data_IF_532718264796
#
_entry.id   IF_532718264796
#
_cell.length_a   1.000
_cell.length_b   1.000
_cell.length_c   1.000
_cell.angle_alpha   90.00
_cell.angle_beta   90.00
_cell.angle_gamma   90.00
#
_symmetry.space_group_name_H-M   'P 1'
#
loop_
_entity.id
_entity.type
_entity.pdbx_description
1 polymer ?
#
# COMPACT_ATOMS: atom_id res chain seq x y z
N UNK A 1 27.44 25.57 33.70
CA UNK A 1 26.10 24.81 33.36
C UNK A 1 26.24 24.95 31.73
N UNK A 2 26.37 23.56 30.84
CA UNK A 2 26.43 23.56 29.55
C UNK A 2 25.29 23.08 29.38
N UNK A 3 24.27 23.78 28.69
CA UNK A 3 22.81 23.16 28.89
C UNK A 3 23.15 21.79 27.63
N UNK A 4 22.47 20.65 27.97
CA UNK A 4 22.26 19.42 27.00
C UNK A 4 21.09 19.65 26.24
N UNK A 5 21.69 20.55 25.15
CA UNK A 5 20.65 20.43 23.95
C UNK A 5 20.40 18.51 23.76
N UNK A 6 19.40 18.09 24.02
CA UNK A 6 18.57 16.94 23.80
C UNK A 6 18.88 17.03 22.39
N UNK A 7 19.73 16.34 21.44
CA UNK A 7 19.23 15.63 20.13
C UNK A 7 18.08 15.17 20.32
N UNK A 8 17.20 15.68 19.13
CA UNK A 8 16.24 15.27 19.68
C UNK A 8 16.52 13.60 18.42
N UNK A 9 15.86 12.20 19.25
CA UNK A 9 16.43 11.05 18.27
C UNK A 9 15.29 11.30 17.07
N UNK A 10 15.83 10.92 16.47
CA UNK A 10 15.17 10.68 14.78
C UNK A 10 13.94 9.62 14.94
N UNK A 11 12.99 9.95 14.77
CA UNK A 11 11.89 9.10 15.22
C UNK A 11 11.76 7.48 13.78
N UNK A 12 11.58 6.24 14.29
CA UNK A 12 11.43 5.58 13.11
C UNK A 12 10.22 5.08 12.77
N UNK A 13 9.51 4.85 11.58
CA UNK A 13 8.89 4.03 10.98
C UNK A 13 9.32 2.93 10.09
N UNK A 14 8.33 2.00 10.26
CA UNK A 14 8.42 0.64 9.23
C UNK A 14 7.44 0.41 8.45
N UNK A 15 7.54 0.32 7.65
CA UNK A 15 7.20 0.36 6.06
C UNK A 15 7.38 -0.55 5.54
N UNK A 16 6.25 -1.60 5.55
CA UNK A 16 5.76 -2.64 4.50
C UNK A 16 5.56 -2.30 3.03
N UNK A 17 6.31 -2.67 1.80
CA UNK A 17 5.87 -2.23 0.59
C UNK A 17 5.71 -3.34 0.01
N UNK A 18 4.74 -3.39 -1.15
CA UNK A 18 4.66 -4.45 -2.04
C UNK A 18 6.22 -4.72 -2.95
N UNK A 19 6.66 -5.91 -2.99
CA UNK A 19 8.11 -5.78 -3.25
C UNK A 19 8.03 -4.90 -5.22
N UNK A 20 6.99 -5.14 -5.83
CA UNK A 20 6.66 -4.17 -7.10
C UNK A 20 5.99 -3.37 -7.24
N UNK A 21 6.11 -2.17 -5.94
CA UNK A 21 6.08 -1.26 -5.52
C UNK A 21 6.98 -0.24 -4.91
N UNK A 22 8.88 -0.80 -4.87
CA UNK A 22 10.05 -0.57 -4.10
C UNK A 22 10.45 1.07 -5.31
N UNK A 23 9.95 1.96 -4.68
CA UNK A 23 10.85 3.17 -4.78
C UNK A 23 10.63 4.06 -3.58
N UNK A 24 11.44 4.42 -3.03
CA UNK A 24 11.61 5.65 -1.94
C UNK A 24 10.40 6.34 -2.41
N UNK A 25 9.34 6.92 -1.74
CA UNK A 25 8.32 7.72 -2.58
C UNK A 25 9.24 8.89 -1.85
N UNK A 26 9.43 10.41 -2.14
CA UNK A 26 9.85 11.58 -1.88
C UNK A 26 8.76 11.91 -0.64
N UNK A 27 7.52 11.35 0.07
CA UNK A 27 6.18 11.19 0.80
C UNK A 27 7.46 11.19 2.56
N UNK A 28 8.45 10.37 1.79
CA UNK A 28 8.92 9.52 3.15
C UNK A 28 10.49 10.05 3.47
N UNK A 29 10.84 10.90 2.54
CA UNK A 29 11.96 12.05 3.18
C UNK A 29 11.55 13.17 3.58
N UNK A 30 11.97 13.00 5.52
CA UNK A 30 11.29 13.82 6.58
C UNK A 30 12.48 14.19 7.62
N UNK A 31 12.78 15.19 7.69
CA UNK A 31 14.67 15.47 8.19
C UNK A 31 14.02 14.41 9.68
N UNK A 32 13.24 14.31 10.52
CA UNK A 32 13.17 14.03 11.62
C UNK A 32 12.74 12.68 11.95
N UNK A 33 12.49 11.88 10.77
CA UNK A 33 11.94 10.71 10.77
C UNK A 33 13.05 9.56 9.80
N UNK A 34 13.05 8.33 10.37
CA UNK A 34 14.07 7.16 9.49
C UNK A 34 13.08 6.21 9.13
N UNK A 35 12.74 6.06 7.65
CA UNK A 35 11.91 5.27 7.54
C UNK A 35 12.66 3.90 7.17
N UNK A 36 11.92 2.79 7.85
CA UNK A 36 12.94 1.28 7.44
C UNK A 36 11.87 0.69 6.91
N UNK A 37 12.38 0.18 5.20
CA UNK A 37 11.42 -0.66 4.09
C UNK A 37 11.54 -1.82 4.58
N UNK A 38 10.33 -2.90 4.59
CA UNK A 38 10.53 -4.10 4.19
C UNK A 38 9.77 -4.53 3.25
N UNK A 39 10.13 -5.33 2.26
CA UNK A 39 9.35 -5.83 1.11
C UNK A 39 8.79 -6.75 1.33
N UNK A 40 7.65 -6.91 0.31
CA UNK A 40 6.52 -7.80 0.75
C UNK A 40 6.25 -8.30 -0.26
N UNK A 41 6.49 -10.07 -0.90
CA UNK A 41 6.48 -10.85 -2.34
C UNK A 41 5.08 -10.46 -1.91
N UNK A 42 4.81 -11.19 -3.38
CA UNK A 42 3.16 -11.11 -3.88
C UNK A 42 2.74 -12.52 -3.58
N UNK A 43 3.45 -13.58 -3.51
CA UNK A 43 3.38 -14.79 -2.79
C UNK A 43 4.71 -14.87 -1.79
N UNK A 44 3.74 -14.37 -0.45
CA UNK A 44 4.32 -14.10 1.43
C UNK A 44 4.61 -15.21 1.80
N UNK A 45 5.86 -15.12 2.20
CA UNK A 45 6.54 -15.82 3.60
C UNK A 45 7.49 -15.14 4.53
N UNK A 46 6.55 -14.82 5.22
CA UNK A 46 7.30 -13.71 6.50
C UNK A 46 7.97 -14.65 7.18
N UNK A 47 9.04 -14.98 7.21
CA UNK A 47 9.82 -15.34 8.08
C UNK A 47 10.51 -14.74 9.56
N UNK A 48 10.28 -13.41 9.56
CA UNK A 48 10.45 -12.27 10.81
C UNK A 48 9.29 -11.76 11.15
N UNK A 49 8.63 -11.90 12.43
CA UNK A 49 7.69 -11.06 13.07
C UNK A 49 8.45 -9.70 13.48
N UNK A 50 8.39 -8.57 12.72
CA UNK A 50 8.94 -7.77 13.47
C UNK A 50 8.30 -7.49 14.63
N UNK A 51 9.22 -6.80 15.98
CA UNK A 51 9.20 -7.05 17.16
C UNK A 51 7.93 -5.45 17.09
N UNK A 52 8.07 -4.97 16.49
CA UNK A 52 6.92 -3.31 16.07
C UNK A 52 6.17 -3.46 14.70
N UNK A 53 4.82 -3.34 15.01
CA UNK A 53 3.87 -3.72 14.09
C UNK A 53 4.30 -2.63 12.77
N UNK A 54 3.93 -3.10 11.32
CA UNK A 54 4.50 -2.40 10.27
C UNK A 54 3.23 -1.78 9.44
N UNK A 55 3.39 -0.27 8.94
CA UNK A 55 2.55 0.31 7.93
C UNK A 55 2.30 -0.34 6.80
N UNK A 56 1.59 -0.90 6.57
CA UNK A 56 1.35 -1.29 4.85
C UNK A 56 0.69 -0.66 3.99
N UNK A 57 2.41 0.03 2.98
CA UNK A 57 2.08 0.88 2.25
C UNK A 57 1.78 0.71 0.72
N UNK A 58 0.68 0.65 0.10
CA UNK A 58 -0.11 0.56 -1.25
C UNK A 58 -0.08 1.60 -2.17
N UNK A 59 0.43 1.54 -3.46
CA UNK A 59 -0.05 3.06 -4.37
C UNK A 59 -0.91 2.43 -5.05
N UNK A 60 -1.88 3.58 -5.36
CA UNK A 60 -3.31 3.14 -6.01
C UNK A 60 -3.66 1.97 -6.37
N UNK A 61 -4.16 1.06 -6.84
CA UNK A 61 -4.77 -0.13 -7.58
C UNK A 61 -4.30 -1.26 -6.40
N UNK A 62 -3.14 -0.91 -5.66
CA UNK A 62 -2.75 -1.86 -4.88
C UNK A 62 -3.59 -1.68 -3.37
N UNK A 63 -4.17 -0.61 -3.10
CA UNK A 63 -5.04 -0.89 -1.98
C UNK A 63 -5.96 -1.72 -2.09
N UNK A 64 -6.32 -2.48 -2.79
CA UNK A 64 -7.12 -3.70 -3.00
C UNK A 64 -6.66 -5.24 -2.63
N UNK A 65 -5.48 -5.00 -3.08
CA UNK A 65 -4.23 -5.92 -2.61
C UNK A 65 -3.84 -5.50 -1.13
N UNK A 66 -4.05 -4.44 -0.32
CA UNK A 66 -3.01 -4.31 0.87
C UNK A 66 -4.63 -4.33 1.80
N UNK A 67 -5.65 -4.43 1.34
CA UNK A 67 -6.84 -4.71 2.36
C UNK A 67 -7.16 -5.94 2.39
N UNK A 68 -6.97 -6.75 1.19
CA UNK A 68 -6.81 -8.06 1.53
C UNK A 68 -5.73 -8.93 2.17
N UNK A 69 -4.81 -8.36 2.26
CA UNK A 69 -3.78 -8.75 2.57
C UNK A 69 -3.72 -8.39 4.46
N UNK A 70 -4.23 -7.63 4.59
CA UNK A 70 -3.95 -6.74 6.31
C UNK A 70 -5.18 -7.33 6.95
N UNK A 71 -6.57 -8.02 5.94
CA UNK A 71 -7.78 -8.87 6.83
C UNK A 71 -6.82 -9.80 7.10
N UNK A 72 -5.88 -11.11 6.07
CA UNK A 72 -5.47 -12.08 6.50
C UNK A 72 -4.79 -12.43 7.58
N UNK A 73 -4.08 -10.75 8.15
CA UNK A 73 -2.88 -10.74 9.21
C UNK A 73 -2.79 -9.38 9.81
N UNK A 74 -4.04 -9.55 10.21
CA UNK A 74 -4.22 -8.35 11.35
C UNK A 74 -3.36 -7.99 12.13
N UNK A 75 -2.33 -9.00 12.65
CA UNK A 75 -1.80 -8.51 13.97
C UNK A 75 -0.36 -8.18 13.52
N UNK A 76 -0.27 -7.81 12.28
CA UNK A 76 1.21 -8.12 11.46
C UNK A 76 0.91 -6.38 11.23
N UNK A 77 0.35 -5.48 10.85
CA UNK A 77 0.03 -4.09 10.38
C UNK A 77 -1.04 -3.28 11.75
N UNK A 78 0.05 -1.97 11.73
CA UNK A 78 -0.58 -1.08 12.62
C UNK A 78 -1.48 -0.28 11.83
N UNK A 79 -1.36 0.09 10.13
CA UNK A 79 -2.47 0.67 9.80
C UNK A 79 -1.84 0.19 8.38
N UNK A 80 -2.69 0.88 7.52
CA UNK A 80 -2.47 0.84 5.57
C UNK A 80 -2.84 2.18 5.62
N UNK A 81 -1.34 2.45 4.76
CA UNK A 81 -1.22 3.58 4.06
C UNK A 81 -1.11 3.59 2.58
N UNK A 82 -2.95 4.27 1.88
CA UNK A 82 -2.59 3.90 0.84
C UNK A 82 -2.12 5.29 0.00
N UNK A 83 -1.47 5.66 -0.83
CA UNK A 83 -1.44 6.80 -2.18
C UNK A 83 -1.44 6.76 -3.16
N UNK A 84 -2.01 7.95 -3.56
CA UNK A 84 -2.46 7.84 -5.42
C UNK A 84 -3.61 8.63 -5.15
N UNK A 85 -4.67 8.42 -6.36
CA UNK A 85 -6.00 8.73 -6.30
C UNK A 85 -7.27 7.88 -5.63
N UNK A 86 -7.95 7.95 -5.25
CA UNK A 86 -8.63 6.97 -4.49
C UNK A 86 -9.52 5.90 -5.49
N UNK A 87 -9.05 4.86 -5.51
CA UNK A 87 -9.66 3.88 -6.58
C UNK A 87 -10.95 2.66 -6.13
N UNK A 88 -11.29 3.55 -4.98
CA UNK A 88 -12.03 2.55 -4.11
C UNK A 88 -13.51 3.31 -3.83
N UNK A 89 -14.20 4.11 -4.86
CA UNK A 89 -15.10 4.19 -5.39
C UNK A 89 -15.77 3.40 -6.14
N UNK A 90 -17.52 3.32 -5.58
CA UNK A 90 -18.25 2.22 -6.20
C UNK A 90 -18.12 2.60 -8.00
N UNK A 91 -18.21 3.21 -8.77
CA UNK A 91 -17.84 3.99 -10.09
C UNK A 91 -16.37 3.26 -10.34
N UNK A 92 -15.11 3.51 -9.49
CA UNK A 92 -13.87 3.50 -10.27
C UNK A 92 -13.82 2.13 -9.91
N UNK A 93 -14.11 1.24 -8.63
CA UNK A 93 -14.15 -0.32 -8.64
C UNK A 93 -14.85 -0.34 -10.02
N UNK A 94 -16.05 -0.29 -10.26
CA UNK A 94 -17.14 -0.98 -11.24
C UNK A 94 -16.08 -0.25 -12.29
N UNK A 95 -15.58 0.18 -13.15
CA UNK A 95 -15.03 0.45 -14.19
C UNK A 95 -14.19 0.07 -14.21
N UNK A 96 -13.02 -0.43 -13.14
CA UNK A 96 -12.14 -1.28 -12.79
C UNK A 96 -12.16 -2.84 -13.09
N UNK A 97 -13.42 -3.33 -12.60
CA UNK A 97 -13.54 -4.74 -13.11
C UNK A 97 -14.01 -4.64 -14.18
N UNK A 98 -14.85 -3.80 -15.25
CA UNK A 98 -15.42 -4.14 -15.96
C UNK A 98 -14.36 -4.53 -17.39
N UNK A 99 -12.84 -3.38 -16.90
CA UNK A 99 -12.19 -3.43 -17.54
C UNK A 99 -11.45 -4.65 -17.55
N UNK A 100 -11.12 -5.26 -16.26
CA UNK A 100 -10.08 -6.20 -15.64
C UNK A 100 -10.90 -7.77 -16.44
N UNK A 101 -12.85 -7.68 -16.60
CA UNK A 101 -13.09 -8.61 -17.61
C UNK A 101 -13.22 -8.62 -19.06
N UNK A 102 -12.83 -7.46 -19.50
CA UNK A 102 -12.11 -7.80 -20.67
C UNK A 102 -11.26 -7.95 -21.01
N UNK A 103 -10.01 -7.73 -20.17
CA UNK A 103 -8.78 -8.20 -20.37
C UNK A 103 -8.95 -9.69 -19.96
N UNK A 104 -9.62 -10.18 -19.59
CA UNK A 104 -9.84 -11.77 -18.79
C UNK A 104 -10.20 -11.92 -19.81
N UNK A 105 -11.22 -12.08 -20.71
CA UNK A 105 -11.68 -12.38 -22.43
C UNK A 105 -10.57 -12.39 -23.03
N UNK A 106 -9.87 -11.79 -23.00
CA UNK A 106 -8.89 -11.77 -24.45
C UNK A 106 -7.71 -12.39 -24.57
N UNK A 107 -7.02 -12.46 -22.95
CA UNK A 107 -5.83 -12.92 -22.41
C UNK A 107 -6.24 -14.01 -21.40
N UNK A 108 -6.93 -14.17 -20.91
CA UNK A 108 -7.05 -15.21 -20.18
C UNK A 108 -7.03 -15.14 -18.45
N UNK A 109 -7.33 -15.56 -17.17
CA UNK A 109 -7.06 -15.35 -16.34
C UNK A 109 -5.83 -15.08 -15.52
N UNK A 110 -5.04 -15.97 -16.06
CA UNK A 110 -3.96 -16.33 -14.98
C UNK A 110 -2.40 -15.97 -15.73
N UNK A 111 -3.06 -15.01 -16.63
CA UNK A 111 -2.19 -13.83 -17.31
C UNK A 111 -1.87 -12.46 -16.20
N UNK A 112 -0.91 -11.84 -16.48
CA UNK A 112 -0.86 -10.37 -15.72
C UNK A 112 -1.60 -9.17 -16.42
N UNK A 113 -2.67 -8.68 -15.87
CA UNK A 113 -2.92 -7.32 -16.30
C UNK A 113 -2.07 -6.15 -17.00
N UNK A 114 -2.37 -6.05 -18.22
CA UNK A 114 -1.19 -4.95 -19.14
C UNK A 114 -1.62 -4.11 -18.76
N UNK A 115 -2.92 -3.11 -18.28
CA UNK A 115 -3.45 -2.21 -17.48
C UNK A 115 -3.15 -1.38 -16.30
N UNK A 116 -2.87 -2.26 -15.45
CA UNK A 116 -2.93 -2.65 -13.93
C UNK A 116 -1.34 -2.61 -13.97
N UNK A 117 -0.51 -3.01 -14.82
CA UNK A 117 1.08 -2.86 -15.22
C UNK A 117 1.05 -1.40 -15.70
N UNK A 118 0.60 -1.36 -17.01
CA UNK A 118 0.74 0.24 -16.68
C UNK A 118 0.50 1.30 -16.11
N UNK A 119 -0.21 0.88 -14.77
CA UNK A 119 -0.70 2.11 -14.11
C UNK A 119 0.60 2.11 -12.89
N UNK A 120 0.76 1.19 -12.77
CA UNK A 120 2.08 0.74 -11.73
C UNK A 120 3.79 1.55 -12.18
N UNK A 121 3.31 0.84 -13.36
CA UNK A 121 4.81 1.54 -14.33
C UNK A 121 4.88 3.24 -13.51
N UNK A 122 4.04 4.03 -13.38
CA UNK A 122 3.86 5.54 -12.54
C UNK A 122 4.53 5.28 -11.51
N UNK A 123 4.41 4.60 -10.78
CA UNK A 123 4.79 4.51 -9.19
C UNK A 123 5.86 3.30 -9.05
N UNK A 124 6.30 2.75 -10.15
CA UNK A 124 7.40 1.64 -9.86
C UNK A 124 8.24 1.76 -11.31
N UNK A 125 9.45 2.22 -10.88
CA UNK A 125 10.19 2.07 -12.29
C UNK A 125 11.37 1.22 -12.27
N UNK A 126 11.21 -0.16 -12.15
CA UNK A 126 11.82 -1.53 -12.10
C UNK A 126 10.49 -2.67 -13.11
N UNK A 127 11.19 -3.04 -14.05
CA UNK A 127 11.14 -3.85 -15.12
C UNK A 127 10.77 -5.26 -14.42
N UNK A 128 9.41 -6.13 -15.28
CA UNK A 128 9.52 -7.45 -15.33
C UNK A 128 8.69 -7.82 -13.77
N UNK A 129 7.98 -6.88 -12.81
CA UNK A 129 7.39 -7.82 -11.95
C UNK A 129 6.13 -8.33 -12.30
N UNK A 130 6.32 -9.27 -11.77
CA UNK A 130 4.58 -10.66 -12.14
C UNK A 130 3.67 -9.82 -11.72
N UNK A 131 2.84 -8.87 -12.46
CA UNK A 131 1.72 -8.41 -11.72
C UNK A 131 0.80 -9.58 -11.33
N UNK A 132 0.02 -9.25 -10.19
CA UNK A 132 -0.62 -10.52 -9.78
C UNK A 132 -1.78 -10.69 -10.91
N UNK A 133 -2.06 -12.37 -11.72
CA UNK A 133 -3.16 -12.84 -12.49
C UNK A 133 -4.40 -11.80 -12.42
N UNK A 134 -4.95 -11.38 -13.61
CA UNK A 134 -6.23 -10.69 -14.28
C UNK A 134 -7.55 -10.85 -12.61
N UNK A 135 -7.00 -12.50 -12.77
CA UNK A 135 -8.55 -13.34 -11.78
C UNK A 135 -8.49 -13.03 -10.73
N UNK A 136 -7.07 -12.65 -10.27
CA UNK A 136 -6.34 -12.52 -8.88
C UNK A 136 -6.76 -10.63 -8.18
N UNK A 137 -6.76 -9.60 -9.57
CA UNK A 137 -7.08 -8.62 -8.64
C UNK A 137 -8.83 -8.69 -9.15
N UNK A 138 -9.62 -9.34 -9.78
CA UNK A 138 -11.50 -9.54 -9.97
C UNK A 138 -11.59 -10.15 -8.78
N UNK A 139 -10.85 -10.95 -8.09
CA UNK A 139 -11.03 -11.42 -6.82
C UNK A 139 -11.10 -10.14 -5.73
N UNK A 140 -9.97 -9.48 -5.54
CA UNK A 140 -9.98 -8.54 -4.73
C UNK A 140 -11.17 -7.73 -4.85
N UNK A 141 -11.48 -7.55 -6.39
CA UNK A 141 -12.27 -6.25 -6.65
C UNK A 141 -13.87 -7.03 -5.90
N UNK A 142 -13.97 -8.33 -6.14
CA UNK A 142 -15.26 -8.71 -5.82
C UNK A 142 -15.28 -8.88 -3.82
N UNK A 143 -14.15 -8.91 -3.67
CA UNK A 143 -13.98 -9.33 -1.97
C UNK A 143 -13.70 -7.99 -1.05
N UNK A 144 -13.81 -6.30 -1.97
CA UNK A 144 -13.43 -5.66 -1.18
C UNK A 144 -14.45 -4.70 -0.08
N UNK A 145 -15.90 -4.64 -0.26
CA UNK A 145 -16.90 -4.45 0.62
C UNK A 145 -16.47 -5.51 2.00
N UNK A 146 -16.43 -6.43 1.99
CA UNK A 146 -16.33 -7.29 2.83
C UNK A 146 -14.99 -6.98 3.67
N UNK A 147 -13.82 -7.01 2.84
CA UNK A 147 -12.62 -6.99 3.10
C UNK A 147 -12.73 -5.75 4.45
N UNK A 148 -13.50 -4.44 3.58
CA UNK A 148 -13.38 -3.38 4.35
C UNK A 148 -14.13 -3.26 5.49
N UNK A 149 -15.41 -4.10 5.59
CA UNK A 149 -15.71 -4.34 6.58
C UNK A 149 -15.10 -4.73 8.22
N UNK A 150 -14.59 -5.99 7.54
CA UNK A 150 -13.64 -6.93 8.22
C UNK A 150 -12.39 -6.21 8.82
N UNK A 151 -12.03 -4.98 7.93
CA UNK A 151 -10.47 -4.60 8.48
C UNK A 151 -10.52 -4.00 10.22
N UNK A 152 -9.59 -4.57 10.91
CA UNK A 152 -9.60 -4.05 12.04
C UNK A 152 -8.44 -3.00 12.35
N UNK A 153 -8.01 -3.00 11.49
CA UNK A 153 -6.70 -1.94 11.09
C UNK A 153 -6.93 -0.46 10.77
N UNK A 154 -6.47 0.44 10.90
CA UNK A 154 -6.83 2.08 10.52
C UNK A 154 -6.57 1.78 9.02
N UNK A 155 -7.25 2.62 7.90
CA UNK A 155 -7.06 2.55 6.24
C UNK A 155 -6.52 4.33 6.65
N UNK A 156 -5.79 4.65 6.14
CA UNK A 156 -5.03 5.91 5.42
C UNK A 156 -4.80 5.93 4.16
N UNK A 157 -5.54 7.18 3.98
CA UNK A 157 -5.58 7.23 2.31
C UNK A 157 -5.30 9.11 2.02
N UNK A 158 -3.97 9.14 1.14
CA UNK A 158 -2.64 9.98 0.54
C UNK A 158 -2.69 10.37 -0.95
N UNK A 159 -3.47 11.55 -0.85
CA UNK A 159 -4.07 11.96 -2.55
C UNK A 159 -2.98 12.79 -2.45
N UNK A 160 -2.33 13.20 -3.91
CA UNK A 160 -1.69 13.48 -4.17
C UNK A 160 -2.16 15.32 -4.51
N UNK A 161 -3.46 15.43 -4.61
CA UNK A 161 -3.95 16.68 -5.07
C UNK A 161 -5.11 17.60 -3.80
N UNK A 162 -4.17 16.50 -2.28
CA UNK A 162 -5.15 17.24 -1.58
C UNK A 162 -4.08 17.64 -0.41
N UNK A 163 -2.86 18.07 -0.86
CA UNK A 163 -1.77 18.78 -0.18
C UNK A 163 -1.21 17.76 0.86
N UNK A 164 0.21 19.05 1.07
CA UNK A 164 1.28 17.93 1.84
C UNK A 164 0.85 18.19 3.66
N UNK A 165 0.51 18.97 3.74
CA UNK A 165 -0.18 18.81 5.12
C UNK A 165 -0.75 17.89 5.98
N UNK A 166 -1.55 16.75 4.83
CA UNK A 166 -2.14 15.81 5.70
C UNK A 166 -0.94 14.68 5.82
N UNK A 167 -0.28 15.18 4.93
CA UNK A 167 0.87 13.90 5.35
C UNK A 167 1.61 13.80 6.76
N UNK A 168 1.98 15.00 7.20
CA UNK A 168 1.99 15.30 8.76
C UNK A 168 1.58 14.78 9.76
N UNK A 169 -0.18 14.98 9.41
CA UNK A 169 -0.95 14.67 10.25
C UNK A 169 -1.05 12.97 10.38
N UNK A 170 -1.13 12.39 8.99
CA UNK A 170 -1.48 11.44 8.79
C UNK A 170 -0.12 10.41 9.59
N UNK A 171 1.27 10.65 9.43
CA UNK A 171 2.44 10.53 9.99
C UNK A 171 2.16 10.41 11.43
N UNK A 172 1.88 11.53 12.14
CA UNK A 172 1.78 11.58 13.33
C UNK A 172 0.70 10.69 13.76
N UNK A 173 -0.58 10.38 13.28
CA UNK A 173 -1.61 9.16 13.63
C UNK A 173 -1.14 7.67 13.52
N UNK A 174 0.18 7.75 12.60
CA UNK A 174 0.74 6.40 12.18
C UNK A 174 1.79 5.89 13.15
N UNK A 175 2.15 7.23 14.08
CA UNK A 175 3.13 6.97 15.53
C UNK A 175 2.85 7.10 16.63
N UNK A 176 1.53 7.15 16.70
CA UNK A 176 0.45 6.68 17.75
C UNK A 176 -0.11 5.41 18.37
N UNK A 177 0.16 4.28 17.15
CA UNK A 177 -0.16 2.94 16.96
C UNK A 177 0.89 2.04 16.95
#
# INVERSE_FOLDING_TARGET
MQKNTSSKRKKKIFLAVPEACYQTSPLFFLPDITVCFYRIKPTYQCNNVSPQKTVLYAPSFFALWALHYAVKNPSFFSSILCYGKQWTSPLALMWLKLRLQNERRLMGSDVPSLKIMQALRYHVAINDYSALPIGTWLQFIKNYKTNCKNLSTPLFWLDNYKNNTNIHEIISKLQAF
#
